data_IF_848196299221
#
_entry.id   IF_848196299221
#
_cell.length_a   1.000
_cell.length_b   1.000
_cell.length_c   1.000
_cell.angle_alpha   90.00
_cell.angle_beta   90.00
_cell.angle_gamma   90.00
#
_symmetry.space_group_name_H-M   'P 1'
#
loop_
_entity.id
_entity.type
_entity.pdbx_description
1 polymer ?
#
# COMPACT_ATOMS: atom_id res chain seq x y z
N UNK A 1 -18.93 0.98 19.81
CA UNK A 1 -17.80 0.57 18.52
C UNK A 1 -16.83 0.17 18.99
N UNK A 2 -17.26 -1.11 19.03
CA UNK A 2 -16.59 -2.39 19.53
C UNK A 2 -14.71 -2.46 19.33
N UNK A 3 -13.78 -3.51 19.73
CA UNK A 3 -12.32 -3.14 19.72
C UNK A 3 -12.46 -3.58 18.31
N UNK A 4 -11.24 -2.47 17.67
CA UNK A 4 -10.88 -2.97 16.25
C UNK A 4 -10.01 -4.10 16.56
N UNK A 5 -10.23 -5.11 15.79
CA UNK A 5 -8.20 -6.36 15.52
C UNK A 5 -8.67 -6.14 14.40
N UNK A 6 -7.24 -6.39 14.12
CA UNK A 6 -6.75 -6.34 12.75
C UNK A 6 -6.28 -8.00 12.38
N UNK A 7 -6.56 -8.69 11.25
CA UNK A 7 -6.33 -10.33 11.35
C UNK A 7 -5.43 -10.26 9.99
N UNK A 8 -3.97 -10.93 9.98
CA UNK A 8 -3.12 -11.11 8.72
C UNK A 8 -3.97 -12.63 7.96
N UNK A 9 -4.37 -12.09 6.92
CA UNK A 9 -5.16 -12.74 6.29
C UNK A 9 -3.77 -14.01 5.57
N UNK A 10 -4.00 -15.27 5.69
CA UNK A 10 -3.42 -16.72 4.85
C UNK A 10 -3.98 -17.06 3.50
N UNK A 11 -3.41 -17.76 2.59
CA UNK A 11 -3.65 -18.26 1.77
C UNK A 11 -4.87 -18.91 1.81
N UNK A 12 -4.67 -19.67 3.03
CA UNK A 12 -6.21 -20.67 3.48
C UNK A 12 -7.24 -20.45 3.87
N UNK A 13 -7.71 -19.17 4.39
CA UNK A 13 -8.14 -18.31 4.64
C UNK A 13 -9.75 -17.66 3.73
N UNK A 14 -9.87 -19.14 2.66
CA UNK A 14 -10.22 -18.82 1.62
C UNK A 14 -11.67 -17.91 1.74
N UNK A 15 -12.60 -18.11 2.89
CA UNK A 15 -14.43 -17.26 3.05
C UNK A 15 -13.41 -15.61 3.15
N UNK A 16 -12.81 -15.43 4.36
CA UNK A 16 -12.59 -14.49 4.72
C UNK A 16 -12.07 -13.47 3.35
N UNK A 17 -11.19 -14.05 2.93
CA UNK A 17 -10.30 -13.73 1.48
C UNK A 17 -11.43 -13.27 0.90
N UNK A 18 -12.35 -14.15 0.12
CA UNK A 18 -13.44 -13.86 -0.38
C UNK A 18 -14.32 -12.33 0.07
N UNK A 19 -14.04 -12.32 1.63
CA UNK A 19 -15.01 -11.50 1.62
C UNK A 19 -14.07 -9.63 1.46
N UNK A 20 -12.47 -10.06 2.39
CA UNK A 20 -11.90 -8.67 2.25
C UNK A 20 -11.88 -8.64 0.71
N UNK A 21 -12.02 -8.94 -0.69
CA UNK A 21 -11.34 -9.14 -1.50
C UNK A 21 -12.96 -8.07 -2.37
N UNK A 22 -14.49 -8.81 -2.03
CA UNK A 22 -15.21 -7.73 -2.25
C UNK A 22 -15.45 -6.27 -1.50
N UNK A 23 -14.71 -6.53 -0.48
CA UNK A 23 -14.95 -5.07 0.39
C UNK A 23 -13.88 -4.12 -0.27
N UNK A 24 -12.81 -4.71 -0.46
CA UNK A 24 -11.35 -4.28 -1.25
C UNK A 24 -11.77 -3.70 -2.52
N UNK A 25 -12.72 -4.28 -3.31
CA UNK A 25 -13.33 -3.94 -4.84
C UNK A 25 -13.99 -2.76 -5.08
N UNK A 26 -14.95 -2.95 -4.03
CA UNK A 26 -15.99 -1.35 -3.67
C UNK A 26 -15.46 -0.33 -2.92
N UNK A 27 -13.97 -0.30 -2.29
CA UNK A 27 -13.56 0.66 -1.53
C UNK A 27 -12.91 1.25 -2.72
N UNK A 28 -12.45 0.76 -3.81
CA UNK A 28 -11.34 1.99 -4.60
C UNK A 28 -11.73 1.90 -6.18
N UNK A 29 -11.69 2.93 -7.05
CA UNK A 29 -11.37 3.12 -8.32
C UNK A 29 -10.90 2.04 -9.13
N UNK A 30 -11.77 1.06 -9.72
CA UNK A 30 -10.55 0.29 -10.74
C UNK A 30 -9.46 1.02 -11.02
N UNK A 31 -9.37 2.03 -11.25
CA UNK A 31 -7.81 3.03 -12.07
C UNK A 31 -6.98 2.75 -10.89
N UNK A 32 -7.47 2.63 -9.69
CA UNK A 32 -6.35 3.03 -8.67
C UNK A 32 -6.19 1.51 -7.95
N UNK A 33 -6.56 0.27 -8.43
CA UNK A 33 -6.60 -0.82 -7.67
C UNK A 33 -6.06 -1.82 -8.48
N UNK A 34 -4.94 -2.45 -8.10
CA UNK A 34 -4.53 -4.49 -8.49
C UNK A 34 -5.87 -5.33 -8.42
N UNK A 35 -5.95 -5.90 -9.47
CA UNK A 35 -6.63 -6.88 -9.35
C UNK A 35 -7.29 -7.85 -8.15
N UNK A 36 -8.23 -8.56 -8.05
CA UNK A 36 -8.30 -9.32 -6.98
C UNK A 36 -7.67 -10.45 -7.15
N UNK A 37 -7.14 -11.15 -8.41
CA UNK A 37 -6.42 -12.15 -8.89
C UNK A 37 -5.18 -12.43 -8.81
N UNK A 38 -4.82 -10.69 -8.98
CA UNK A 38 -3.31 -10.85 -8.56
C UNK A 38 -2.95 -10.83 -6.51
N UNK A 39 -4.19 -10.07 -6.12
CA UNK A 39 -4.36 -10.25 -5.01
C UNK A 39 -4.12 -11.44 -3.89
N UNK A 40 -5.19 -12.29 -4.76
CA UNK A 40 -5.01 -13.95 -4.88
C UNK A 40 -3.86 -14.50 -4.95
N UNK A 41 -3.04 -13.91 -5.91
CA UNK A 41 -1.85 -14.92 -6.36
C UNK A 41 -0.95 -14.72 -5.44
N UNK A 42 -0.82 -13.42 -5.35
CA UNK A 42 0.07 -12.61 -4.27
C UNK A 42 0.57 -13.10 -3.04
N UNK A 43 -0.55 -13.73 -2.17
CA UNK A 43 -0.45 -14.31 -0.89
C UNK A 43 -0.47 -15.75 -1.33
N UNK A 44 -0.05 -16.67 -2.07
CA UNK A 44 -0.18 -18.11 -2.27
C UNK A 44 1.47 -18.25 -2.32
N UNK A 45 2.02 -19.05 -1.03
CA UNK A 45 3.39 -19.85 -0.77
C UNK A 45 4.13 -19.72 -2.05
N UNK A 46 4.98 -19.20 -2.14
CA UNK A 46 5.97 -19.37 -3.49
C UNK A 46 7.19 -19.45 -3.11
N UNK A 47 8.37 -20.14 -2.95
CA UNK A 47 9.38 -20.13 -2.83
C UNK A 47 10.41 -19.41 -3.98
N UNK A 48 9.96 -19.20 -5.05
CA UNK A 48 11.15 -17.86 -5.57
C UNK A 48 9.99 -16.58 -5.04
N UNK A 49 9.12 -16.52 -3.90
CA UNK A 49 9.02 -14.83 -3.89
C UNK A 49 9.44 -14.57 -2.28
N UNK A 50 10.66 -13.42 -3.02
CA UNK A 50 11.55 -13.09 -1.70
C UNK A 50 10.70 -11.94 -0.44
N UNK A 51 9.66 -11.50 -1.30
CA UNK A 51 9.12 -10.50 -0.76
C UNK A 51 7.05 -10.52 -0.14
N UNK A 52 7.24 -10.71 0.79
CA UNK A 52 6.03 -11.01 1.73
C UNK A 52 5.02 -9.75 1.50
N UNK A 53 3.86 -10.35 0.88
CA UNK A 53 2.58 -9.60 0.86
C UNK A 53 1.49 -10.01 1.76
N UNK A 54 1.41 -8.86 2.60
CA UNK A 54 0.40 -9.29 4.04
C UNK A 54 -1.19 -8.37 3.16
N UNK A 55 -2.04 -9.02 3.65
CA UNK A 55 -3.35 -8.86 3.53
C UNK A 55 -3.60 -8.34 5.16
N UNK A 56 -3.83 -7.31 5.55
CA UNK A 56 -5.06 -7.46 7.09
C UNK A 56 -6.24 -7.17 7.06
N UNK A 57 -7.45 -7.86 6.90
CA UNK A 57 -8.87 -7.30 7.83
C UNK A 57 -8.86 -7.27 8.94
N UNK A 58 -9.66 -6.11 8.83
CA UNK A 58 -9.87 -5.14 9.95
C UNK A 58 -11.62 -5.86 10.36
N UNK A 59 -11.78 -6.27 11.35
CA UNK A 59 -12.97 -6.46 11.84
C UNK A 59 -13.62 -5.48 13.55
N UNK A 60 -14.67 -5.27 13.24
CA UNK A 60 -15.60 -4.58 14.70
C UNK A 60 -16.18 -5.34 14.76
N UNK A 61 -16.47 -5.77 15.96
CA UNK A 61 -17.56 -6.73 16.30
C UNK A 61 -17.97 -8.14 16.00
N UNK A 62 -16.95 -8.51 15.58
CA UNK A 62 -16.77 -9.78 14.36
C UNK A 62 -17.04 -9.17 12.95
N UNK A 63 -17.73 -8.26 12.45
CA UNK A 63 -17.90 -7.85 11.32
C UNK A 63 -16.66 -7.05 10.73
N UNK A 64 -16.24 -7.57 9.48
CA UNK A 64 -15.50 -6.83 8.41
C UNK A 64 -15.54 -5.46 7.93
N UNK A 65 -14.81 -4.54 8.56
CA UNK A 65 -15.19 -3.57 8.43
C UNK A 65 -14.03 -2.62 7.45
N UNK A 66 -13.05 -3.00 7.45
CA UNK A 66 -12.36 -2.54 6.14
C UNK A 66 -10.59 -3.41 6.36
N UNK A 67 -9.51 -2.81 5.46
CA UNK A 67 -8.42 -3.75 5.50
C UNK A 67 -7.25 -2.76 5.21
N UNK A 68 -5.80 -3.08 5.39
CA UNK A 68 -4.83 -2.94 4.47
C UNK A 68 -4.29 -4.08 3.60
N UNK A 69 -3.63 -3.13 2.60
CA UNK A 69 -2.00 -4.24 2.17
C UNK A 69 -0.89 -3.51 2.03
N UNK A 70 0.39 -4.53 2.31
CA UNK A 70 1.41 -3.94 2.42
C UNK A 70 2.35 -4.87 1.63
N UNK A 71 3.48 -4.53 1.34
CA UNK A 71 4.26 -5.30 0.97
C UNK A 71 5.63 -4.84 1.40
N UNK A 72 6.28 -5.99 1.88
CA UNK A 72 7.58 -6.07 2.93
C UNK A 72 8.75 -6.43 1.48
N UNK A 73 9.68 -5.25 1.29
CA UNK A 73 10.90 -5.22 0.77
C UNK A 73 12.27 -5.44 1.79
N UNK A 74 12.65 -7.04 2.06
CA UNK A 74 13.70 -6.65 2.75
C UNK A 74 15.19 -6.18 2.63
N UNK A 75 15.70 -6.22 1.50
CA UNK A 75 16.64 -6.12 0.81
C UNK A 75 16.45 -4.28 0.83
N UNK A 76 15.35 -3.36 0.67
CA UNK A 76 15.58 -2.31 1.06
C UNK A 76 15.11 -1.88 2.70
N UNK A 77 14.83 -2.89 3.33
CA UNK A 77 14.41 -2.28 5.06
C UNK A 77 13.20 -1.55 4.27
N UNK A 78 12.02 -1.86 3.66
CA UNK A 78 10.79 -1.02 3.19
C UNK A 78 9.77 -1.67 3.62
N UNK A 79 8.62 -1.13 4.20
CA UNK A 79 7.35 -1.75 3.85
C UNK A 79 6.47 -0.80 2.60
N UNK A 80 6.05 -1.19 1.77
CA UNK A 80 5.14 -0.48 0.84
C UNK A 80 3.70 -0.45 1.60
N UNK A 81 3.17 0.69 1.72
CA UNK A 81 1.54 0.43 2.02
C UNK A 81 0.66 0.62 0.63
N UNK A 82 0.24 -1.05 0.01
CA UNK A 82 -0.06 -0.17 -1.38
C UNK A 82 -1.80 0.36 -1.14
N UNK A 83 -2.28 -0.40 -0.11
CA UNK A 83 -3.78 -0.07 0.25
C UNK A 83 -4.18 0.31 2.01
N UNK A 84 -4.87 1.03 2.47
CA UNK A 84 -5.78 1.11 3.44
C UNK A 84 -6.94 1.52 2.71
N UNK A 85 -8.21 0.71 3.29
CA UNK A 85 -9.45 0.76 2.89
C UNK A 85 -10.66 0.55 4.21
N UNK A 86 -11.54 2.07 4.08
CA UNK A 86 -12.78 1.40 5.21
C UNK A 86 -13.89 1.43 4.23
N UNK A 87 -14.88 0.03 4.86
CA UNK A 87 -16.23 0.07 4.08
C UNK A 87 -16.92 1.29 3.92
N UNK A 88 -17.32 1.61 2.74
CA UNK A 88 -17.65 2.44 2.30
C UNK A 88 -19.08 3.03 3.36
N UNK A 89 -19.87 2.20 3.81
CA UNK A 89 -20.94 2.56 4.89
C UNK A 89 -20.42 2.79 6.06
N UNK A 90 -19.73 2.64 6.85
CA UNK A 90 -18.60 2.93 7.92
C UNK A 90 -17.68 4.23 7.61
N UNK A 91 -17.50 4.97 6.54
CA UNK A 91 -16.55 5.71 6.24
C UNK A 91 -16.80 7.16 7.41
N UNK A 92 -15.64 7.74 7.88
CA UNK A 92 -16.02 9.56 8.57
C UNK A 92 -16.22 8.90 10.18
N UNK A 93 -16.05 7.79 10.92
CA UNK A 93 -16.13 6.88 12.30
C UNK A 93 -14.54 6.99 12.71
N UNK A 94 -13.68 7.53 12.14
CA UNK A 94 -12.14 7.39 12.61
C UNK A 94 -11.55 5.92 12.21
N UNK A 95 -12.75 4.84 11.80
CA UNK A 95 -12.08 3.43 11.67
C UNK A 95 -10.60 3.68 10.78
N UNK A 96 -10.42 4.27 9.73
CA UNK A 96 -9.45 4.83 8.83
C UNK A 96 -8.32 4.42 9.99
N UNK A 97 -8.14 5.88 10.88
CA UNK A 97 -7.22 6.11 11.69
C UNK A 97 -6.50 4.86 12.69
N UNK A 98 -7.84 4.02 13.40
CA UNK A 98 -7.60 2.80 13.66
C UNK A 98 -7.20 2.15 13.03
N UNK A 99 -7.09 1.54 12.01
CA UNK A 99 -7.02 0.12 10.94
C UNK A 99 -5.05 0.98 10.52
N UNK A 100 -4.76 2.45 9.89
CA UNK A 100 -3.48 2.79 10.05
C UNK A 100 -2.58 2.47 11.20
N UNK A 101 -2.73 2.95 12.54
CA UNK A 101 -2.25 2.63 13.94
C UNK A 101 -1.90 1.04 13.60
N UNK A 102 -2.58 0.01 13.58
CA UNK A 102 -2.76 -1.07 13.91
C UNK A 102 -1.77 -1.62 12.84
N UNK A 103 -1.95 -1.44 11.90
CA UNK A 103 -0.71 -1.70 10.65
C UNK A 103 0.31 -1.27 11.02
N UNK A 104 0.76 0.02 11.15
CA UNK A 104 1.91 0.19 11.48
C UNK A 104 2.97 -0.42 12.41
N UNK A 105 1.49 -0.63 13.51
CA UNK A 105 1.95 -1.66 14.82
C UNK A 105 2.35 -3.02 14.33
N UNK A 106 1.90 -3.34 13.73
CA UNK A 106 2.15 -5.36 13.52
C UNK A 106 3.19 -4.65 12.20
N UNK A 107 3.48 -3.85 11.48
CA UNK A 107 4.45 -4.48 10.64
C UNK A 107 6.01 -3.85 11.63
N UNK A 108 5.51 -3.12 12.38
CA UNK A 108 6.83 -2.88 13.48
C UNK A 108 7.16 -3.54 14.15
N UNK A 109 6.53 -4.74 14.42
CA UNK A 109 6.91 -6.25 15.26
C UNK A 109 8.08 -7.11 14.04
N UNK A 110 7.31 -6.99 13.20
CA UNK A 110 7.59 -7.97 11.65
C UNK A 110 9.48 -7.01 11.33
N UNK A 111 9.64 -5.90 11.32
CA UNK A 111 10.15 -5.53 10.96
C UNK A 111 11.82 -5.28 12.06
N UNK A 112 13.14 -5.83 11.97
CA UNK A 112 14.00 -5.79 12.95
C UNK A 112 15.09 -5.03 12.56
N UNK A 113 15.43 -4.00 13.42
CA UNK A 113 16.86 -2.81 12.76
C UNK A 113 16.20 -1.46 12.64
N UNK A 114 16.89 -0.56 12.80
CA UNK A 114 16.90 0.71 12.27
C UNK A 114 16.49 1.76 11.43
N UNK A 115 16.14 0.99 10.30
CA UNK A 115 16.70 1.54 9.33
C UNK A 115 15.21 1.54 8.37
N UNK A 116 13.87 1.00 8.81
CA UNK A 116 13.18 0.39 8.10
C UNK A 116 12.24 1.75 8.51
N UNK A 117 11.41 1.62 6.71
CA UNK A 117 10.36 2.69 6.05
C UNK A 117 9.03 2.19 6.01
N UNK A 118 8.27 3.20 6.45
CA UNK A 118 7.15 2.56 5.28
C UNK A 118 6.57 3.57 4.23
N UNK A 119 6.30 3.19 2.84
CA UNK A 119 6.28 4.27 2.10
C UNK A 119 4.99 3.96 1.93
N UNK A 120 4.12 4.98 1.18
CA UNK A 120 2.54 4.60 0.58
C UNK A 120 2.96 5.53 -0.22
N UNK A 121 1.39 5.91 -1.45
CA UNK A 121 1.10 6.60 -2.48
C UNK A 121 -0.69 7.00 -1.96
N UNK A 122 -0.69 8.10 -2.28
CA UNK A 122 -1.93 9.11 -1.91
C UNK A 122 -2.78 9.39 -3.27
N UNK A 123 -2.99 8.91 -3.87
CA UNK A 123 -4.03 9.44 -5.47
C UNK A 123 -5.05 10.85 -5.56
N UNK A 124 -5.16 11.38 -6.02
CA UNK A 124 -5.72 13.02 -6.00
C UNK A 124 -7.23 12.40 -5.33
N UNK A 125 -7.52 11.73 -6.05
CA UNK A 125 -8.94 11.08 -5.62
C UNK A 125 -9.23 10.87 -4.24
N UNK A 126 -8.65 10.46 -3.70
CA UNK A 126 -8.14 10.25 -2.07
C UNK A 126 -8.92 11.00 -1.23
N UNK A 127 -8.93 12.18 -1.95
CA UNK A 127 -9.60 13.67 -0.93
C UNK A 127 -8.41 14.28 0.24
N UNK A 128 -8.94 15.23 0.36
CA UNK A 128 -8.21 16.02 1.51
C UNK A 128 -8.12 15.00 3.22
N UNK A 129 -9.09 13.99 3.20
CA UNK A 129 -9.05 13.54 4.05
C UNK A 129 -7.86 12.60 4.75
N UNK A 130 -7.49 11.60 3.80
CA UNK A 130 -7.04 11.06 3.77
C UNK A 130 -5.02 11.64 4.18
N UNK A 131 -4.96 12.95 3.28
CA UNK A 131 -3.61 13.47 3.49
C UNK A 131 -3.47 14.28 5.26
N UNK A 132 -4.53 14.16 5.71
CA UNK A 132 -4.71 14.62 6.77
C UNK A 132 -4.44 13.97 7.97
N UNK A 133 -5.28 12.60 7.52
CA UNK A 133 -5.35 11.52 8.51
C UNK A 133 -3.77 10.98 8.33
N UNK A 134 -3.16 10.52 7.10
CA UNK A 134 -1.76 10.14 7.23
C UNK A 134 -0.75 11.65 7.93
N UNK A 135 -0.75 12.67 7.56
CA UNK A 135 -0.19 13.48 8.10
C UNK A 135 -0.04 13.55 9.69
N UNK A 136 -1.51 13.24 10.28
CA UNK A 136 -1.70 13.10 11.67
C UNK A 136 -1.19 11.92 12.48
N UNK A 137 -0.59 10.92 11.19
CA UNK A 137 -0.05 9.63 11.83
C UNK A 137 1.33 9.57 12.03
N UNK A 138 1.87 10.52 11.40
CA UNK A 138 3.32 11.01 11.64
C UNK A 138 3.86 11.21 10.15
N UNK A 139 3.30 10.59 8.75
CA UNK A 139 3.94 10.71 7.84
C UNK A 139 4.28 11.85 7.19
N UNK A 140 5.67 11.88 6.51
CA UNK A 140 5.82 13.07 5.76
C UNK A 140 6.00 12.64 3.98
N UNK A 141 5.20 13.75 3.37
CA UNK A 141 5.20 14.27 1.94
C UNK A 141 5.81 14.49 0.97
N UNK A 142 6.60 13.49 -0.07
CA UNK A 142 7.17 14.28 -1.24
C UNK A 142 6.10 15.67 -1.69
N UNK A 143 7.52 16.60 -1.78
CA UNK A 143 6.73 17.55 -2.65
C UNK A 143 6.30 18.01 -4.07
N UNK A 144 6.79 17.15 -4.69
CA UNK A 144 6.11 16.37 -6.00
C UNK A 144 5.65 15.59 -6.29
N UNK A 145 4.48 15.63 -7.19
CA UNK A 145 3.27 15.26 -7.60
C UNK A 145 4.01 13.72 -8.19
N UNK A 146 3.58 12.55 -7.94
CA UNK A 146 4.40 11.20 -8.91
C UNK A 146 2.95 10.97 -9.44
N UNK A 147 3.56 10.65 -10.69
CA UNK A 147 2.57 10.10 -11.63
C UNK A 147 2.80 8.68 -11.64
N UNK A 148 1.25 8.31 -11.22
CA UNK A 148 0.70 6.70 -10.61
C UNK A 148 -0.07 6.26 -12.30
N UNK A 149 0.27 5.13 -12.31
CA UNK A 149 -0.20 4.21 -13.84
C UNK A 149 -1.42 3.92 -13.48
N UNK A 150 -2.83 4.23 -14.19
CA UNK A 150 -3.80 3.60 -13.73
C UNK A 150 -3.31 1.53 -14.13
N UNK A 151 -4.27 1.18 -13.19
CA UNK A 151 -4.16 -0.11 -13.46
C UNK A 151 -5.55 -0.83 -14.80
N UNK A 152 -6.37 -0.54 -14.83
CA UNK A 152 -6.92 -0.29 -16.17
C UNK A 152 -6.64 -0.09 -17.85
N UNK A 153 -5.71 1.40 -17.57
CA UNK A 153 -5.72 2.08 -19.01
C UNK A 153 -4.18 2.25 -18.90
N UNK A 154 -3.21 1.36 -19.08
CA UNK A 154 -1.96 1.53 -19.35
C UNK A 154 -1.19 2.84 -19.73
N UNK A 155 -2.21 3.91 -20.86
CA UNK A 155 -1.81 4.87 -21.15
C UNK A 155 -2.35 5.84 -20.21
N UNK A 156 -2.83 6.24 -19.45
CA UNK A 156 -3.56 6.87 -17.98
C UNK A 156 -2.35 7.04 -16.98
N UNK A 157 -2.39 8.35 -17.08
CA UNK A 157 -1.54 8.85 -15.62
C UNK A 157 -2.39 9.14 -14.68
N UNK A 158 -2.38 8.38 -13.60
CA UNK A 158 -3.44 9.06 -12.36
C UNK A 158 -2.31 9.82 -11.30
N UNK A 159 -2.81 10.89 -11.08
CA UNK A 159 -1.83 12.04 -10.16
C UNK A 159 -1.75 11.25 -8.69
N UNK A 160 -0.57 11.66 -8.23
CA UNK A 160 -0.80 10.85 -6.71
C UNK A 160 0.45 11.68 -5.89
N UNK A 161 0.86 11.74 -4.58
CA UNK A 161 1.88 11.80 -4.01
C UNK A 161 2.70 10.92 -3.23
N UNK A 162 3.57 10.95 -3.04
CA UNK A 162 4.02 9.74 -2.26
C UNK A 162 4.72 10.46 -1.01
N UNK A 163 4.43 9.19 -0.07
CA UNK A 163 4.37 9.57 1.41
C UNK A 163 4.88 8.42 2.07
N UNK A 164 5.81 8.94 3.53
CA UNK A 164 6.76 7.62 3.69
C UNK A 164 6.63 8.03 5.75
N UNK A 165 6.12 6.96 6.05
CA UNK A 165 6.71 6.96 8.10
C UNK A 165 7.71 6.29 8.54
N UNK A 166 8.91 6.55 9.43
CA UNK A 166 9.62 6.42 9.64
C UNK A 166 9.49 5.17 10.96
N UNK A 167 9.79 3.90 11.02
CA UNK A 167 9.46 3.58 12.09
C UNK A 167 10.60 3.75 13.42
N UNK A 168 11.88 4.48 12.72
CA UNK A 168 12.73 4.55 14.03
C UNK A 168 13.65 5.89 13.52
N UNK A 169 14.78 6.13 13.70
CA UNK A 169 15.72 7.44 13.20
C UNK A 169 15.57 7.12 11.32
N UNK A 170 15.40 8.22 10.74
CA UNK A 170 15.65 8.13 9.16
C UNK A 170 17.56 7.66 8.87
N UNK A 171 17.72 7.04 8.03
CA UNK A 171 19.03 6.84 7.40
C UNK A 171 19.62 7.98 6.77
N UNK A 172 21.11 8.74 6.98
CA UNK A 172 21.03 9.96 6.56
C UNK A 172 20.82 10.07 5.00
N UNK A 173 20.85 8.77 4.26
CA UNK A 173 20.65 8.58 2.71
C UNK A 173 19.88 8.01 2.19
N UNK A 174 19.15 8.09 1.78
CA UNK A 174 18.20 7.07 0.53
C UNK A 174 17.95 7.19 -0.54
N UNK A 175 18.24 6.35 -1.71
CA UNK A 175 18.57 6.78 -2.92
C UNK A 175 16.90 6.38 -3.15
N UNK A 176 16.08 7.55 -3.19
CA UNK A 176 14.37 7.60 -3.60
C UNK A 176 14.35 6.52 -4.92
N UNK A 177 14.86 6.99 -6.30
CA UNK A 177 14.71 6.57 -7.76
C UNK A 177 14.61 4.86 -7.39
N UNK A 178 16.05 5.08 -7.78
CA UNK A 178 16.07 2.75 -7.60
C UNK A 178 14.97 2.25 -6.79
N UNK A 179 14.54 2.71 -5.76
CA UNK A 179 13.32 2.13 -4.81
C UNK A 179 12.21 1.98 -5.42
N UNK A 180 11.46 3.51 -5.53
CA UNK A 180 10.07 3.69 -6.26
C UNK A 180 10.31 2.68 -7.73
N UNK A 181 11.53 2.68 -8.48
CA UNK A 181 11.98 1.91 -9.72
C UNK A 181 11.16 0.72 -9.74
N UNK A 182 12.11 -0.34 -8.47
CA UNK A 182 11.92 -1.52 -7.81
C UNK A 182 10.11 -1.97 -7.62
N UNK A 183 9.58 -1.15 -6.41
CA UNK A 183 8.19 -0.83 -6.15
C UNK A 183 7.54 -0.94 -7.46
N UNK A 184 7.73 -0.09 -8.08
CA UNK A 184 6.59 -0.11 -9.59
C UNK A 184 7.64 -1.52 -10.25
N UNK A 185 8.25 -1.64 -10.76
CA UNK A 185 8.81 -2.94 -11.41
C UNK A 185 8.10 -4.22 -10.59
N UNK A 186 7.93 -4.29 -8.88
CA UNK A 186 7.04 -5.77 -8.32
C UNK A 186 5.71 -5.27 -8.40
N UNK A 187 5.07 -4.62 -8.66
CA UNK A 187 4.00 -4.10 -8.43
C UNK A 187 3.05 -4.85 -9.88
N UNK A 188 3.92 -3.68 -10.55
CA UNK A 188 3.69 -3.67 -12.07
C UNK A 188 4.50 -4.53 -13.34
N UNK A 189 5.20 -5.45 -12.74
CA UNK A 189 5.98 -6.41 -13.32
C UNK A 189 5.86 -6.52 -14.66
N UNK A 190 7.51 -7.38 -15.52
CA UNK A 190 7.24 -7.13 -16.69
C UNK A 190 6.25 -7.50 -17.86
N UNK A 191 5.59 -8.46 -17.10
CA UNK A 191 4.44 -9.13 -17.84
C UNK A 191 3.13 -8.45 -17.80
N UNK A 192 2.98 -7.17 -16.65
CA UNK A 192 1.22 -6.97 -16.47
C UNK A 192 0.89 -5.49 -16.78
N UNK A 193 1.99 -4.53 -17.18
CA UNK A 193 1.71 -3.19 -17.70
C UNK A 193 2.26 -2.51 -18.14
N UNK A 194 3.38 -2.12 -18.36
CA UNK A 194 3.68 -0.87 -18.59
C UNK A 194 4.82 -0.81 -19.08
N UNK A 195 5.76 -1.71 -19.20
CA UNK A 195 7.11 -1.35 -20.52
C UNK A 195 7.04 -0.35 -21.40
N UNK A 196 6.27 1.08 -21.84
CA UNK A 196 6.08 2.10 -22.44
C UNK A 196 5.90 3.19 -21.65
N UNK A 197 5.36 3.02 -19.85
CA UNK A 197 5.40 3.97 -19.03
C UNK A 197 7.10 3.54 -18.52
N UNK A 198 7.85 3.14 -18.46
CA UNK A 198 8.85 2.84 -17.65
C UNK A 198 10.21 3.98 -18.21
N UNK A 199 10.10 4.38 -19.73
CA UNK A 199 11.12 5.37 -19.80
C UNK A 199 10.73 6.88 -19.82
N UNK A 200 9.28 7.09 -19.38
CA UNK A 200 8.52 8.25 -18.63
C UNK A 200 8.84 8.41 -17.30
N UNK A 201 9.02 7.03 -16.47
CA UNK A 201 9.58 7.15 -15.37
C UNK A 201 10.61 7.21 -14.88
N UNK A 202 11.65 6.39 -15.66
CA UNK A 202 13.17 7.04 -15.90
C UNK A 202 13.68 8.31 -15.80
N UNK A 203 12.43 9.10 -16.25
CA UNK A 203 12.56 10.65 -17.19
C UNK A 203 12.52 11.25 -15.65
N UNK A 204 11.70 10.80 -14.77
CA UNK A 204 10.85 11.46 -13.62
C UNK A 204 12.03 11.02 -12.69
N UNK A 205 12.38 9.86 -12.49
CA UNK A 205 14.37 9.70 -11.57
C UNK A 205 15.37 10.98 -12.16
N UNK A 206 15.85 10.97 -13.73
CA UNK A 206 16.22 11.72 -13.66
C UNK A 206 16.61 12.97 -13.22
N UNK A 207 15.23 13.31 -13.27
CA UNK A 207 15.37 15.17 -12.81
C UNK A 207 15.82 15.41 -11.07
N UNK A 208 16.12 14.37 -10.38
CA UNK A 208 15.62 14.25 -8.67
C UNK A 208 17.32 14.26 -8.44
N UNK A 209 18.24 13.44 -9.70
CA UNK A 209 19.65 13.36 -9.07
C UNK A 209 20.81 15.00 -10.22
#
# INVERSE_FOLDING_TARGET
>A
MGKLQLRLLKHTDRVELDHYLRLYSRSFNPDERVSTQILRWVIQPSPARVNPVHLFAAYSDKQLVGGACTLVLPMFQVVFGSYIFVAPALRGRGLGAKILREVLRQERKGVHGWNWRLYGEVTASSGDGWHKLLARAGFRFFKKMWPLASYQHPNRIVPGRLCYFNFRRPPERFSQPALLTYIHALFYGPETMHRHLLPRLKHFVKLEA
#
